data_IF_045779811613
#
_entry.id   IF_045779811613
#
_cell.length_a   1.000
_cell.length_b   1.000
_cell.length_c   1.000
_cell.angle_alpha   90.00
_cell.angle_beta   90.00
_cell.angle_gamma   90.00
#
_symmetry.space_group_name_H-M   'P 1'
#
loop_
_entity.id
_entity.type
_entity.pdbx_description
1 polymer ?
#
# COMPACT_ATOMS: atom_id res chain seq x y z
N UNK A 1 2.33 -23.99 21.71
CA UNK A 1 4.11 -24.74 21.30
C UNK A 1 4.39 -23.62 20.12
N UNK A 2 4.89 -22.30 20.64
CA UNK A 2 5.89 -21.90 19.25
C UNK A 2 7.12 -22.20 18.98
N UNK A 3 6.70 -22.80 17.86
CA UNK A 3 8.80 -23.13 17.55
C UNK A 3 9.39 -21.82 17.27
N UNK A 4 11.06 -21.67 18.29
CA UNK A 4 11.73 -20.24 17.77
C UNK A 4 12.89 -21.31 17.24
N UNK A 5 13.30 -20.81 16.47
CA UNK A 5 14.36 -21.02 15.40
C UNK A 5 15.35 -20.90 15.39
N UNK A 6 16.43 -20.75 16.67
CA UNK A 6 17.54 -20.11 17.15
C UNK A 6 18.46 -19.45 16.21
N UNK A 7 18.36 -20.25 14.65
CA UNK A 7 19.39 -20.26 13.66
C UNK A 7 18.70 -19.26 12.94
N UNK A 8 17.40 -19.09 12.57
CA UNK A 8 16.93 -18.41 11.63
C UNK A 8 16.49 -17.37 12.02
N UNK A 9 16.35 -15.87 11.56
CA UNK A 9 16.00 -14.73 12.09
C UNK A 9 15.24 -14.51 11.23
N UNK A 10 13.85 -15.73 11.16
CA UNK A 10 12.28 -14.93 10.87
C UNK A 10 11.75 -15.12 11.85
N UNK A 11 11.37 -13.58 12.42
CA UNK A 11 10.02 -13.42 12.81
C UNK A 11 10.61 -12.35 14.03
N UNK A 12 11.21 -13.15 14.99
CA UNK A 12 11.98 -12.31 16.53
C UNK A 12 11.87 -11.08 16.59
N UNK A 13 12.53 -10.32 15.54
CA UNK A 13 12.58 -9.11 15.83
C UNK A 13 11.65 -8.32 15.05
N UNK A 14 10.57 -7.84 15.78
CA UNK A 14 10.41 -6.55 15.25
C UNK A 14 11.40 -5.40 14.57
N UNK A 15 11.93 -4.89 13.98
CA UNK A 15 13.07 -4.36 13.43
C UNK A 15 12.98 -3.27 14.32
N UNK A 16 12.01 -2.91 14.85
CA UNK A 16 12.02 -1.59 15.88
C UNK A 16 11.23 -2.34 17.52
N UNK A 17 11.67 -1.79 18.58
CA UNK A 17 11.48 -2.68 19.87
C UNK A 17 9.82 -2.11 19.74
N UNK A 18 8.78 -2.56 20.57
CA UNK A 18 7.50 -2.11 20.81
C UNK A 18 7.54 -1.13 22.37
N UNK A 19 6.98 0.10 22.17
CA UNK A 19 6.72 1.03 23.29
C UNK A 19 8.10 1.90 23.06
N UNK A 20 8.64 1.95 22.09
CA UNK A 20 10.08 2.48 21.72
C UNK A 20 9.42 4.16 20.82
N UNK A 21 9.85 5.34 20.78
CA UNK A 21 9.20 6.41 19.99
C UNK A 21 9.35 6.08 18.42
N UNK A 22 10.04 5.39 17.85
CA UNK A 22 10.36 5.04 16.55
C UNK A 22 9.54 3.87 16.13
N UNK A 23 8.84 2.67 16.66
CA UNK A 23 7.71 1.86 16.97
C UNK A 23 6.88 2.50 16.93
N UNK A 24 6.14 3.77 17.75
CA UNK A 24 5.05 4.75 17.62
C UNK A 24 4.90 5.78 16.72
N UNK A 25 6.07 5.82 15.74
CA UNK A 25 6.05 6.79 14.88
C UNK A 25 5.88 6.07 13.54
N UNK A 26 6.41 4.08 13.43
CA UNK A 26 6.12 3.62 12.35
C UNK A 26 5.13 3.34 11.90
N UNK A 27 4.40 2.54 13.43
CA UNK A 27 3.77 1.77 13.21
C UNK A 27 1.55 2.79 13.51
N UNK A 28 2.01 4.33 13.55
CA UNK A 28 0.62 4.98 12.91
C UNK A 28 0.52 5.01 11.57
N UNK A 29 1.60 5.09 10.65
CA UNK A 29 2.17 5.04 9.39
C UNK A 29 1.44 3.70 8.90
N UNK A 30 1.28 2.54 9.44
CA UNK A 30 1.09 1.18 8.84
C UNK A 30 -0.86 0.91 8.58
N UNK A 31 -1.67 1.81 9.31
CA UNK A 31 -3.11 1.96 9.01
C UNK A 31 -2.73 2.59 7.52
N UNK A 32 -1.59 3.43 7.32
CA UNK A 32 -1.88 4.31 5.44
C UNK A 32 -1.20 3.40 4.72
N UNK A 33 -0.77 2.40 5.05
CA UNK A 33 -0.15 1.72 4.25
C UNK A 33 -0.74 0.65 3.69
N UNK A 34 -1.91 -0.28 4.99
CA UNK A 34 -2.68 -1.55 4.77
C UNK A 34 -3.60 -0.70 3.94
N UNK A 35 -4.37 0.69 3.81
CA UNK A 35 -5.61 1.32 3.45
C UNK A 35 -5.20 1.21 1.90
N UNK A 36 -3.53 1.76 1.61
CA UNK A 36 -2.84 1.99 0.42
C UNK A 36 -2.81 0.85 -0.56
N UNK A 37 -2.54 -0.23 -0.22
CA UNK A 37 -2.23 -1.61 -0.33
C UNK A 37 -4.16 -2.47 -0.64
N UNK A 38 -5.32 -1.85 0.28
CA UNK A 38 -6.28 -2.37 0.23
C UNK A 38 -6.97 -1.36 -1.64
N UNK A 39 -6.36 -0.64 -1.41
CA UNK A 39 -6.78 0.31 -2.97
C UNK A 39 -5.95 -0.06 -4.05
N UNK A 40 -4.68 -0.40 -4.34
CA UNK A 40 -3.78 -0.97 -5.44
C UNK A 40 -4.86 -2.50 -5.96
N UNK A 41 -4.77 -2.95 -4.83
CA UNK A 41 -5.91 -4.64 -4.87
C UNK A 41 -6.85 -4.17 -5.72
N UNK A 42 -8.03 -3.39 -5.21
CA UNK A 42 -9.77 -3.23 -5.25
C UNK A 42 -9.62 -2.15 -6.66
N UNK A 43 -9.33 -0.96 -5.94
CA UNK A 43 -9.33 0.22 -6.79
C UNK A 43 -8.48 0.04 -8.21
N UNK A 44 -7.40 -0.38 -8.40
CA UNK A 44 -6.67 -0.41 -9.40
C UNK A 44 -6.63 -1.67 -9.79
N UNK A 45 -7.24 -2.78 -9.49
CA UNK A 45 -7.35 -4.08 -10.34
C UNK A 45 -6.18 -5.15 -10.10
N UNK A 46 -5.64 -4.76 -9.37
CA UNK A 46 -4.10 -5.67 -9.29
C UNK A 46 -4.14 -6.94 -8.77
N UNK A 47 -5.67 -7.17 -7.59
CA UNK A 47 -5.87 -8.16 -7.37
C UNK A 47 -6.64 -9.56 -8.16
N UNK A 48 -7.41 -8.62 -9.34
CA UNK A 48 -8.45 -9.26 -10.02
C UNK A 48 -7.53 -9.69 -11.56
N UNK A 49 -6.15 -9.46 -11.24
CA UNK A 49 -5.57 -9.61 -13.05
C UNK A 49 -5.71 -10.84 -13.75
N UNK A 50 -5.63 -11.00 -15.01
CA UNK A 50 -5.84 -12.63 -15.89
C UNK A 50 -4.77 -13.04 -15.98
N UNK A 51 -3.31 -12.38 -16.16
CA UNK A 51 -2.05 -12.02 -16.80
C UNK A 51 -1.16 -12.57 -15.95
N UNK A 52 -0.65 -13.74 -16.13
CA UNK A 52 0.47 -14.29 -15.72
C UNK A 52 2.09 -14.08 -15.88
N UNK A 53 2.09 -13.01 -17.12
CA UNK A 53 3.42 -12.49 -17.56
C UNK A 53 4.24 -12.11 -16.59
N UNK A 54 5.23 -11.91 -15.81
CA UNK A 54 6.00 -11.48 -14.79
C UNK A 54 6.30 -10.08 -15.70
N UNK A 55 6.64 -9.64 -16.48
CA UNK A 55 7.31 -8.16 -17.14
C UNK A 55 6.09 -7.45 -17.02
N UNK A 56 4.49 -8.48 -17.84
CA UNK A 56 3.01 -7.40 -17.95
C UNK A 56 2.86 -6.95 -16.39
N UNK A 57 3.18 -8.08 -15.24
CA UNK A 57 2.90 -7.68 -13.79
C UNK A 57 3.21 -6.27 -13.41
N UNK A 58 4.80 -6.24 -13.51
CA UNK A 58 5.64 -5.44 -12.98
C UNK A 58 5.43 -3.61 -13.48
N UNK A 59 5.23 -3.75 -14.81
CA UNK A 59 4.60 -2.64 -15.68
C UNK A 59 2.93 -2.42 -14.84
N UNK A 60 2.04 -3.37 -14.69
CA UNK A 60 0.47 -2.68 -14.31
C UNK A 60 0.83 -2.05 -12.90
N UNK A 61 1.76 -2.96 -12.21
CA UNK A 61 2.20 -2.52 -10.60
C UNK A 61 2.46 -0.97 -10.66
N UNK A 62 3.38 -1.02 -11.80
CA UNK A 62 3.95 0.89 -11.80
C UNK A 62 2.88 1.65 -12.27
N UNK A 63 2.17 1.43 -13.21
CA UNK A 63 0.99 1.79 -13.51
C UNK A 63 -0.13 2.37 -12.92
N UNK A 64 -0.51 1.49 -11.83
CA UNK A 64 -1.72 1.40 -10.87
C UNK A 64 -0.35 2.31 -9.86
N UNK A 65 0.47 2.11 -9.48
CA UNK A 65 1.08 3.37 -8.33
C UNK A 65 1.07 4.51 -8.83
N UNK A 66 1.95 4.88 -10.26
CA UNK A 66 1.76 6.24 -10.89
C UNK A 66 0.23 7.25 -11.34
N UNK A 67 -0.80 6.27 -11.71
CA UNK A 67 -2.34 6.90 -11.66
C UNK A 67 -2.81 6.73 -10.04
N UNK A 68 -2.21 6.25 -9.06
CA UNK A 68 -3.03 6.65 -7.59
C UNK A 68 -2.25 7.72 -7.06
N UNK A 69 -0.67 7.79 -7.60
CA UNK A 69 -0.19 9.12 -7.23
C UNK A 69 -1.16 10.67 -8.18
N UNK A 70 -1.63 10.34 -9.62
CA UNK A 70 -1.87 11.72 -10.04
C UNK A 70 -3.34 11.49 -9.55
N UNK A 71 -3.79 10.99 -8.43
CA UNK A 71 -5.65 10.92 -8.44
C UNK A 71 -5.17 11.84 -6.68
N UNK A 72 -3.72 11.78 -6.36
CA UNK A 72 -3.61 12.67 -5.19
C UNK A 72 -3.42 13.68 -5.46
N UNK A 73 -2.79 13.91 -6.36
CA UNK A 73 -2.23 15.28 -7.35
C UNK A 73 -3.64 15.93 -7.47
N UNK A 74 -4.41 15.71 -8.51
CA UNK A 74 -5.77 16.00 -8.92
C UNK A 74 -6.48 16.34 -7.55
N UNK A 75 -7.22 14.98 -6.78
CA UNK A 75 -7.90 15.15 -5.25
C UNK A 75 -7.06 16.95 -4.66
N UNK A 76 -6.21 17.10 -4.33
CA UNK A 76 -5.24 18.21 -3.89
C UNK A 76 -5.44 19.64 -4.80
N UNK A 77 -5.19 19.36 -5.93
CA UNK A 77 -5.34 21.05 -6.66
C UNK A 77 -6.98 21.33 -6.75
N UNK A 78 -7.85 20.37 -6.68
CA UNK A 78 -9.47 21.00 -6.80
C UNK A 78 -9.79 21.06 -5.26
N UNK A 79 -9.58 20.84 -4.45
CA UNK A 79 -9.40 21.08 -2.87
C UNK A 79 -10.61 20.23 -2.34
N UNK A 80 -10.55 19.10 -3.47
CA UNK A 80 -11.32 17.81 -2.84
C UNK A 80 -10.86 16.65 -2.18
N UNK A 81 -10.02 16.55 -0.75
CA UNK A 81 -9.44 15.38 -0.38
C UNK A 81 -10.17 14.69 -0.52
N UNK A 82 -11.51 14.67 -0.48
CA UNK A 82 -11.89 13.24 0.20
C UNK A 82 -12.23 12.68 -1.05
N UNK A 83 -11.55 12.31 -2.39
CA UNK A 83 -11.57 11.80 -3.45
C UNK A 83 -9.92 11.11 -3.93
N UNK A 84 -8.92 11.51 -2.54
CA UNK A 84 -7.37 11.14 -2.88
C UNK A 84 -7.40 9.30 -3.17
N UNK A 85 -8.87 9.09 -2.96
CA UNK A 85 -8.41 7.49 -3.05
C UNK A 85 -9.30 6.89 -3.81
N UNK A 86 -10.12 7.61 -4.81
CA UNK A 86 -10.82 7.00 -5.59
C UNK A 86 -11.06 8.20 -7.06
N UNK A 87 -10.65 7.90 -8.16
CA UNK A 87 -10.89 8.81 -9.32
C UNK A 87 -12.65 8.21 -9.59
N UNK A 88 -13.32 7.89 -9.67
CA UNK A 88 -14.68 7.16 -10.00
C UNK A 88 -15.50 8.83 -10.15
N UNK A 89 -15.15 9.34 -8.97
CA UNK A 89 -16.03 10.45 -8.64
C UNK A 89 -15.38 12.37 -9.41
N UNK A 90 -14.19 11.92 -9.83
CA UNK A 90 -13.63 12.95 -10.38
C UNK A 90 -13.54 13.01 -11.73
N UNK A 91 -14.14 11.52 -12.79
CA UNK A 91 -14.56 11.50 -14.03
C UNK A 91 -15.74 11.74 -14.75
N UNK A 92 -17.22 10.96 -13.66
CA UNK A 92 -18.14 11.22 -14.02
C UNK A 92 -19.06 12.77 -13.92
#
# INVERSE_FOLDING_TARGET
MFYIYPEKDLRAYPGTARGTQEWDSTYKIRVNVEKSINHFKDSFCVAGRKTQNEKTLHADLLLAGITQLITVMVADKIHKHQYIRSLKPLIA
#
